data_IF_181732911603
#
_entry.id   IF_181732911603
#
_cell.length_a   1.000
_cell.length_b   1.000
_cell.length_c   1.000
_cell.angle_alpha   90.00
_cell.angle_beta   90.00
_cell.angle_gamma   90.00
#
_symmetry.space_group_name_H-M   'P 1'
#
loop_
_entity.id
_entity.type
_entity.pdbx_description
1 polymer ?
#
# COMPACT_ATOMS: atom_id res chain seq x y z
N UNK A 1 12.97 -17.94 73.50
CA UNK A 1 11.66 -17.92 72.08
C UNK A 1 12.12 -17.13 71.42
N UNK A 2 12.69 -16.62 70.71
CA UNK A 2 13.24 -15.45 69.54
C UNK A 2 12.31 -15.26 68.25
N UNK A 3 11.21 -14.57 68.23
CA UNK A 3 10.18 -14.36 67.12
C UNK A 3 11.26 -13.50 65.91
N UNK A 4 11.24 -14.25 65.03
CA UNK A 4 12.09 -12.99 63.84
C UNK A 4 11.06 -12.78 62.79
N UNK A 5 10.24 -11.28 63.12
CA UNK A 5 9.54 -11.19 61.83
C UNK A 5 10.41 -10.34 60.74
N UNK A 6 10.03 -11.39 59.60
CA UNK A 6 10.65 -11.12 58.59
C UNK A 6 10.15 -10.32 57.78
N UNK A 7 10.30 -8.57 57.05
CA UNK A 7 9.82 -7.63 56.90
C UNK A 7 9.77 -8.45 54.83
N UNK A 8 8.66 -8.41 54.40
CA UNK A 8 8.64 -8.60 53.02
C UNK A 8 8.20 -7.24 52.23
N UNK A 9 9.50 -6.52 51.52
CA UNK A 9 9.59 -5.32 50.53
C UNK A 9 8.78 -6.07 49.39
N UNK A 10 8.02 -5.69 49.17
CA UNK A 10 6.77 -5.96 47.83
C UNK A 10 7.73 -4.29 47.07
N UNK A 11 8.45 -4.93 46.14
CA UNK A 11 8.75 -3.58 45.19
C UNK A 11 7.42 -4.04 44.01
N UNK A 12 6.69 -2.54 43.70
CA UNK A 12 5.82 -2.77 42.33
C UNK A 12 7.04 -1.64 42.01
N UNK A 13 7.37 -2.58 40.32
CA UNK A 13 7.67 -2.13 38.89
C UNK A 13 6.74 -1.91 38.64
N UNK A 14 6.30 -0.58 38.25
CA UNK A 14 6.15 0.25 36.85
C UNK A 14 6.21 -0.31 35.53
N UNK A 15 5.62 -0.90 34.98
CA UNK A 15 5.62 -1.55 33.09
C UNK A 15 4.07 -0.87 32.77
N UNK A 16 4.03 0.74 32.90
CA UNK A 16 3.12 1.31 31.97
C UNK A 16 3.83 1.62 30.75
N UNK A 17 5.20 1.69 29.98
CA UNK A 17 5.35 2.93 29.52
C UNK A 17 5.61 1.98 28.01
N UNK A 18 6.04 0.51 28.21
CA UNK A 18 6.31 -0.17 26.92
C UNK A 18 5.48 -0.34 25.69
N UNK A 19 3.92 -0.12 26.38
CA UNK A 19 3.05 -0.90 25.32
C UNK A 19 2.59 0.61 24.29
N UNK A 20 2.83 1.86 24.59
CA UNK A 20 2.41 2.43 23.62
C UNK A 20 3.84 3.30 22.56
N UNK A 21 4.86 2.89 22.70
CA UNK A 21 5.97 2.90 22.21
C UNK A 21 5.87 1.72 20.90
N UNK A 22 5.29 0.18 21.26
CA UNK A 22 5.10 -0.61 20.39
C UNK A 22 4.51 -0.46 19.07
N UNK A 23 3.09 0.09 19.80
CA UNK A 23 2.36 0.57 19.46
C UNK A 23 2.24 0.95 17.84
N UNK A 24 3.32 2.22 18.45
CA UNK A 24 3.60 3.53 17.13
C UNK A 24 4.74 3.19 16.38
N UNK A 25 5.50 2.66 16.80
CA UNK A 25 6.64 1.58 15.63
C UNK A 25 5.66 0.64 14.16
N UNK A 26 4.48 -0.08 15.09
CA UNK A 26 4.45 -0.72 14.60
C UNK A 26 3.25 -0.25 13.02
N UNK A 27 2.72 1.01 13.72
CA UNK A 27 1.90 2.36 12.98
C UNK A 27 3.19 2.72 11.85
N UNK A 28 3.91 3.24 11.92
CA UNK A 28 5.16 3.92 10.99
C UNK A 28 5.71 2.92 10.15
N UNK A 29 5.79 1.25 10.82
CA UNK A 29 6.60 0.40 10.21
C UNK A 29 5.56 0.05 8.91
N UNK A 30 4.29 0.14 9.21
CA UNK A 30 3.06 -0.40 8.10
C UNK A 30 2.86 0.91 7.37
N UNK A 31 3.06 1.90 7.51
CA UNK A 31 3.27 2.81 6.58
C UNK A 31 4.72 3.13 5.46
N UNK A 32 5.78 2.67 6.30
CA UNK A 32 6.88 2.39 5.22
C UNK A 32 6.43 1.30 4.27
N UNK A 33 6.01 0.25 4.79
CA UNK A 33 5.51 -0.96 3.77
C UNK A 33 4.48 -0.74 2.71
N UNK A 34 3.05 -0.08 3.58
CA UNK A 34 2.86 0.73 2.29
C UNK A 34 3.39 1.42 0.75
N UNK A 35 4.25 2.18 1.20
CA UNK A 35 4.79 3.71 0.66
C UNK A 35 5.84 2.41 -0.69
N UNK A 36 6.77 1.69 -0.25
CA UNK A 36 7.31 1.02 -0.31
C UNK A 36 6.73 -0.66 -1.18
N UNK A 37 5.45 -0.85 -1.01
CA UNK A 37 4.73 -1.44 -2.13
C UNK A 37 4.07 -0.93 -3.19
N UNK A 38 3.87 0.68 -2.84
CA UNK A 38 3.28 1.17 -3.66
C UNK A 38 4.13 1.90 -4.83
N UNK A 39 5.28 2.00 -4.20
CA UNK A 39 6.76 2.38 -5.03
C UNK A 39 6.93 1.65 -5.94
N UNK A 40 7.33 0.10 -5.28
CA UNK A 40 7.52 -0.83 -6.17
C UNK A 40 6.46 -1.02 -7.37
N UNK A 41 5.26 -0.78 -7.38
CA UNK A 41 3.92 -1.21 -8.29
C UNK A 41 4.36 -0.04 -8.98
N UNK A 42 4.67 1.51 -8.62
CA UNK A 42 5.29 2.08 -9.59
C UNK A 42 5.90 2.42 -10.66
N UNK A 43 7.37 1.60 -9.84
CA UNK A 43 8.34 0.54 -10.81
C UNK A 43 7.91 -0.17 -11.80
N UNK A 44 6.75 -0.94 -11.92
CA UNK A 44 6.87 -2.15 -12.41
C UNK A 44 5.56 -1.47 -12.97
N UNK A 45 4.61 -0.23 -13.45
CA UNK A 45 3.96 -0.25 -14.09
C UNK A 45 4.36 0.97 -14.94
N UNK A 46 5.42 1.68 -14.38
CA UNK A 46 6.00 3.20 -15.65
C UNK A 46 6.25 2.46 -17.12
N UNK A 47 6.96 1.62 -16.71
CA UNK A 47 7.36 1.32 -18.74
C UNK A 47 6.38 0.72 -19.10
N UNK A 48 5.23 0.19 -18.77
CA UNK A 48 3.98 -0.18 -19.46
C UNK A 48 3.42 1.09 -20.00
N UNK A 49 3.26 2.17 -19.30
CA UNK A 49 2.53 3.71 -19.43
C UNK A 49 3.65 4.36 -20.79
N UNK A 50 4.74 4.20 -20.66
CA UNK A 50 5.78 4.72 -21.62
C UNK A 50 5.98 3.55 -22.98
N UNK A 51 5.40 2.35 -23.11
CA UNK A 51 5.15 1.61 -23.95
C UNK A 51 3.98 2.22 -24.71
N UNK A 52 2.54 1.74 -24.10
CA UNK A 52 1.85 2.36 -24.50
C UNK A 52 1.23 3.86 -24.97
N UNK A 53 2.27 4.74 -24.36
CA UNK A 53 2.08 6.48 -24.91
C UNK A 53 3.32 6.57 -26.25
N UNK A 54 4.31 5.28 -26.31
CA UNK A 54 5.09 5.22 -27.82
C UNK A 54 6.54 6.31 -26.92
N UNK A 55 6.51 6.38 -25.72
CA UNK A 55 7.61 6.76 -25.06
C UNK A 55 9.04 5.95 -25.04
N UNK A 56 8.19 4.73 -25.02
CA UNK A 56 9.49 3.17 -25.14
C UNK A 56 8.86 2.63 -26.63
N UNK A 57 10.34 1.92 -26.54
CA UNK A 57 9.79 0.92 -27.90
C UNK A 57 8.70 -0.75 -26.94
N UNK A 58 7.88 -1.04 -27.77
CA UNK A 58 7.56 -2.07 -27.65
C UNK A 58 7.87 -3.18 -26.80
N UNK A 59 8.21 -4.12 -26.18
CA UNK A 59 8.98 -5.06 -25.77
C UNK A 59 7.58 -6.40 -24.91
N UNK A 60 7.36 -7.05 -25.30
CA UNK A 60 6.24 -8.22 -25.24
C UNK A 60 6.35 -9.34 -24.15
N UNK A 61 8.02 -9.47 -24.27
CA UNK A 61 8.36 -10.12 -23.03
C UNK A 61 8.74 -9.22 -21.73
N UNK A 62 9.10 -8.02 -21.49
CA UNK A 62 9.11 -7.07 -20.57
C UNK A 62 7.85 -6.90 -20.19
N UNK A 63 6.69 -6.10 -20.79
CA UNK A 63 5.54 -5.90 -21.20
C UNK A 63 4.62 -7.14 -19.84
N UNK A 64 4.83 -8.50 -20.11
CA UNK A 64 4.39 -9.77 -19.69
C UNK A 64 4.90 -10.14 -18.31
N UNK A 65 6.46 -9.40 -18.03
CA UNK A 65 7.10 -10.05 -16.94
C UNK A 65 5.83 -8.39 -15.74
N UNK A 66 6.39 -7.46 -16.34
CA UNK A 66 5.76 -6.37 -15.33
C UNK A 66 4.83 -6.38 -15.34
N UNK A 67 3.21 -6.56 -16.24
CA UNK A 67 2.19 -6.74 -16.07
C UNK A 67 1.93 -7.79 -14.98
N UNK A 68 2.80 -8.94 -14.51
CA UNK A 68 2.56 -9.97 -13.91
C UNK A 68 2.74 -9.56 -12.55
N UNK A 69 3.88 -8.78 -12.27
CA UNK A 69 4.52 -8.16 -11.65
C UNK A 69 3.26 -7.37 -10.79
N UNK A 70 3.02 -6.18 -11.40
CA UNK A 70 1.68 -5.45 -11.02
C UNK A 70 0.57 -6.15 -10.70
N UNK A 71 0.49 -7.24 -11.38
CA UNK A 71 -0.76 -8.05 -10.65
C UNK A 71 -0.52 -8.69 -9.18
N UNK A 72 0.70 -9.41 -8.90
CA UNK A 72 0.95 -9.94 -7.70
C UNK A 72 1.42 -8.45 -6.20
N UNK A 73 2.04 -7.54 -6.79
CA UNK A 73 2.16 -6.44 -6.17
C UNK A 73 0.67 -5.56 -5.80
N UNK A 74 -0.54 -5.82 -6.56
CA UNK A 74 -1.74 -4.85 -6.61
C UNK A 74 -2.42 -4.86 -5.39
N UNK A 75 -2.49 -6.18 -4.20
CA UNK A 75 -2.70 -6.38 -3.21
C UNK A 75 -1.93 -6.63 -1.91
N UNK A 76 -0.84 -6.08 -2.19
CA UNK A 76 -0.05 -5.92 -1.29
C UNK A 76 -0.10 -4.52 -0.20
N UNK A 77 -0.13 -3.68 -0.91
CA UNK A 77 -0.45 -2.52 -0.02
C UNK A 77 -1.18 -1.97 0.77
N UNK A 78 -2.31 -2.81 0.68
CA UNK A 78 -3.87 -2.31 1.32
C UNK A 78 -3.53 -2.40 3.33
N UNK A 79 -2.46 -3.51 3.50
CA UNK A 79 -2.26 -4.74 4.56
C UNK A 79 -1.29 -3.12 5.36
N UNK A 80 -0.67 -2.67 4.96
CA UNK A 80 -0.50 -1.17 5.21
C UNK A 80 -1.16 -0.02 5.99
N UNK A 81 -3.33 0.04 5.35
CA UNK A 81 -3.79 0.75 5.76
C UNK A 81 -4.72 0.55 7.38
N UNK A 82 -3.74 1.09 8.46
CA UNK A 82 -4.66 0.16 9.61
C UNK A 82 -4.52 1.61 10.32
N UNK A 83 -5.29 1.42 11.47
CA UNK A 83 -5.60 2.55 12.53
C UNK A 83 -4.46 2.85 12.99
N UNK A 84 -4.55 4.23 12.93
CA UNK A 84 -3.74 5.54 13.03
C UNK A 84 -2.50 5.61 12.31
N UNK A 85 -2.69 5.22 10.82
CA UNK A 85 -1.63 5.47 10.09
C UNK A 85 -1.76 6.26 8.98
N UNK A 86 -3.40 7.15 9.22
CA UNK A 86 -3.36 8.35 8.11
C UNK A 86 -2.39 9.90 8.11
N UNK A 87 -2.66 10.25 7.26
CA UNK A 87 -1.87 11.98 7.58
C UNK A 87 -2.57 12.37 8.75
N UNK A 88 -1.82 12.76 9.65
CA UNK A 88 -2.12 13.70 11.03
C UNK A 88 -2.56 13.15 12.22
N UNK A 89 -2.64 11.30 11.85
CA UNK A 89 -2.94 10.42 13.17
C UNK A 89 -1.68 10.53 14.01
N UNK A 90 -0.85 11.48 14.01
CA UNK A 90 0.28 11.61 15.66
C UNK A 90 1.25 11.07 15.38
N UNK A 91 1.16 9.94 14.72
CA UNK A 91 2.66 8.92 14.08
C UNK A 91 4.02 10.26 13.54
N UNK A 92 5.13 9.62 13.39
CA UNK A 92 6.10 10.56 13.31
C UNK A 92 6.78 10.63 11.89
N UNK A 93 5.40 9.83 11.17
CA UNK A 93 6.37 9.54 9.63
C UNK A 93 5.58 10.33 8.66
N UNK A 94 6.23 11.15 7.38
CA UNK A 94 5.02 11.52 6.40
C UNK A 94 4.35 10.80 5.47
N UNK A 95 2.72 10.87 5.26
CA UNK A 95 2.24 10.41 4.35
C UNK A 95 1.06 11.25 3.63
N UNK A 96 0.82 10.91 2.66
CA UNK A 96 0.08 11.30 1.81
C UNK A 96 -1.23 10.78 1.79
N UNK A 97 -1.69 9.54 2.17
CA UNK A 97 -3.03 8.94 2.88
C UNK A 97 -3.75 9.94 3.63
N UNK A 98 -5.04 10.57 2.88
CA UNK A 98 -5.79 11.71 4.27
C UNK A 98 -6.40 11.03 4.90
N UNK A 99 -6.76 11.40 5.91
CA UNK A 99 -7.31 10.87 7.01
C UNK A 99 -8.89 10.75 6.45
N UNK A 100 -9.69 11.32 5.33
CA UNK A 100 -10.90 11.26 4.85
C UNK A 100 -10.84 9.49 4.01
N UNK A 101 -9.60 8.78 4.19
CA UNK A 101 -9.66 7.49 3.96
C UNK A 101 -10.19 6.57 4.76
N UNK A 102 -9.84 6.53 6.14
CA UNK A 102 -11.03 6.32 6.99
C UNK A 102 -12.59 6.48 7.42
N UNK A 103 -12.56 7.72 7.28
CA UNK A 103 -14.58 8.18 6.93
C UNK A 103 -14.76 7.77 5.79
N UNK A 104 -14.02 7.20 4.94
CA UNK A 104 -15.25 6.27 3.49
C UNK A 104 -14.84 5.33 3.56
N UNK A 105 -14.27 4.20 4.42
CA UNK A 105 -13.15 2.77 4.16
C UNK A 105 -14.20 2.39 2.78
N UNK A 106 -15.84 1.68 3.06
CA UNK A 106 -15.99 0.75 1.97
C UNK A 106 -15.78 1.69 0.79
N UNK A 107 -15.96 3.27 0.17
CA UNK A 107 -15.54 3.67 -1.07
C UNK A 107 -13.98 3.07 -1.41
N UNK A 108 -13.07 2.79 -0.31
CA UNK A 108 -11.70 3.43 -0.63
C UNK A 108 -11.04 1.48 -0.60
N UNK A 109 -12.13 0.54 0.14
CA UNK A 109 -12.02 -0.75 -0.43
C UNK A 109 -12.30 -1.29 -2.08
N UNK A 110 -13.22 -0.35 -2.16
CA UNK A 110 -13.94 -0.63 -3.72
C UNK A 110 -12.96 0.05 -4.22
N UNK A 111 -12.32 0.96 -4.18
CA UNK A 111 -11.16 1.39 -4.97
C UNK A 111 -10.01 0.33 -5.49
N UNK A 112 -9.70 -0.37 -4.29
CA UNK A 112 -8.70 -1.07 -4.03
C UNK A 112 -9.31 -2.47 -4.92
N UNK A 113 -10.31 -2.96 -4.65
CA UNK A 113 -10.99 -3.79 -5.57
C UNK A 113 -10.96 -3.82 -7.36
N UNK A 114 -11.12 -2.73 -7.16
CA UNK A 114 -11.27 -1.69 -9.08
C UNK A 114 -9.70 -1.90 -9.67
N UNK A 115 -8.72 -1.27 -9.03
CA UNK A 115 -7.55 -1.48 -9.06
C UNK A 115 -7.08 -2.93 -9.16
N UNK A 116 -7.60 -3.78 -8.13
CA UNK A 116 -6.55 -5.52 -8.30
C UNK A 116 -7.32 -5.97 -9.55
N UNK A 117 -8.44 -5.86 -9.60
CA UNK A 117 -9.07 -6.30 -11.25
C UNK A 117 -8.63 -5.71 -12.45
N UNK A 118 -8.23 -4.73 -12.61
CA UNK A 118 -8.02 -4.39 -13.69
C UNK A 118 -6.54 -4.62 -13.59
N UNK A 119 -5.76 -4.40 -12.53
CA UNK A 119 -4.38 -5.29 -13.04
C UNK A 119 -4.19 -6.17 -13.24
N UNK A 120 -5.31 -7.09 -12.83
CA UNK A 120 -5.69 -8.91 -13.20
C UNK A 120 -5.96 -8.61 -15.04
N UNK A 121 -6.43 -8.14 -15.43
CA UNK A 121 -7.26 -7.81 -16.57
C UNK A 121 -5.67 -7.50 -17.16
N UNK A 122 -4.73 -6.83 -16.97
CA UNK A 122 -3.66 -6.01 -17.71
C UNK A 122 -2.47 -7.45 -18.00
N UNK A 123 -2.51 -8.34 -16.71
CA UNK A 123 -1.69 -9.32 -16.98
C UNK A 123 -2.22 -10.49 -17.84
N UNK A 124 -3.71 -10.90 -17.63
CA UNK A 124 -4.19 -11.41 -18.57
C UNK A 124 -3.91 -11.10 -20.47
N UNK A 125 -3.92 -9.93 -20.50
CA UNK A 125 -4.17 -9.52 -21.81
C UNK A 125 -3.06 -9.44 -22.61
N UNK A 126 -1.26 -9.71 -22.13
CA UNK A 126 -0.55 -9.61 -21.87
C UNK A 126 -0.05 -11.25 -22.33
N UNK A 127 0.11 -12.01 -21.06
CA UNK A 127 -0.31 -12.95 -21.40
C UNK A 127 -0.57 -14.58 -22.69
N UNK A 128 -2.31 -13.37 -22.64
CA UNK A 128 -2.82 -14.49 -24.10
C UNK A 128 -1.99 -13.70 -25.22
N UNK A 129 -1.15 -12.78 -25.21
CA UNK A 129 -0.59 -12.07 -26.73
C UNK A 129 -1.34 -11.65 -27.26
N UNK A 130 -1.77 -11.17 -26.67
CA UNK A 130 -3.24 -9.98 -27.66
C UNK A 130 -2.04 -8.65 -28.00
N UNK A 131 -2.87 -7.83 -28.73
CA UNK A 131 -2.20 -6.82 -29.73
C UNK A 131 -1.77 -5.42 -28.97
N UNK A 132 -1.12 -4.98 -29.28
CA UNK A 132 -0.37 -3.59 -28.90
C UNK A 132 -1.51 -2.69 -28.33
N UNK A 133 -2.53 -2.70 -29.25
CA UNK A 133 -4.30 -1.90 -29.01
C UNK A 133 -4.25 -1.78 -27.68
N UNK A 134 -4.67 -3.61 -27.46
CA UNK A 134 -5.24 -4.28 -26.19
C UNK A 134 -4.06 -3.67 -24.84
N UNK A 135 -2.94 -3.82 -25.04
CA UNK A 135 -2.46 -3.63 -24.24
C UNK A 135 -2.69 -1.63 -24.28
N UNK A 136 -2.27 -1.06 -24.75
CA UNK A 136 -2.88 0.07 -24.76
C UNK A 136 -4.11 0.62 -23.90
N UNK A 137 -4.79 -0.19 -24.55
CA UNK A 137 -6.44 0.16 -23.94
C UNK A 137 -6.45 -0.69 -22.45
N UNK A 138 -5.85 -1.59 -21.56
CA UNK A 138 -5.86 -2.18 -20.46
C UNK A 138 -4.83 -1.45 -19.57
N UNK A 139 -3.71 -0.48 -20.40
CA UNK A 139 -2.93 0.18 -19.50
C UNK A 139 -3.42 1.39 -19.17
N UNK A 140 -4.23 2.01 -20.33
CA UNK A 140 -5.39 3.14 -19.71
C UNK A 140 -6.13 3.08 -18.74
N UNK A 141 -6.72 1.97 -18.82
CA UNK A 141 -7.59 1.06 -17.88
C UNK A 141 -7.34 1.17 -16.45
N UNK A 142 -6.21 0.38 -16.13
CA UNK A 142 -5.35 0.28 -15.03
C UNK A 142 -4.99 1.75 -14.61
N UNK A 143 -4.83 2.61 -15.38
CA UNK A 143 -4.32 4.02 -15.01
C UNK A 143 -5.34 4.91 -14.32
N UNK A 144 -6.35 4.66 -14.80
CA UNK A 144 -7.44 5.48 -14.53
C UNK A 144 -8.15 4.63 -13.10
N UNK A 145 -7.82 3.84 -12.31
CA UNK A 145 -7.96 3.28 -11.20
C UNK A 145 -6.86 3.74 -10.06
N UNK A 146 -5.67 4.17 -10.83
CA UNK A 146 -4.64 5.08 -9.78
C UNK A 146 -5.36 6.25 -9.48
N UNK A 147 -5.54 6.72 -10.61
CA UNK A 147 -6.47 8.40 -10.72
C UNK A 147 -7.23 8.61 -9.80
N UNK A 148 -8.41 7.70 -10.17
CA UNK A 148 -9.57 7.84 -8.84
C UNK A 148 -9.31 8.16 -7.55
N UNK A 149 -8.32 6.75 -7.09
CA UNK A 149 -8.46 6.63 -5.40
C UNK A 149 -7.53 7.82 -5.67
N UNK A 150 -6.21 8.12 -6.30
CA UNK A 150 -5.24 9.44 -5.37
C UNK A 150 -6.21 10.39 -5.26
N UNK A 151 -7.04 10.86 -6.68
CA UNK A 151 -7.87 12.46 -6.33
C UNK A 151 -8.31 12.55 -5.68
N UNK A 152 -9.12 11.00 -5.00
CA UNK A 152 -9.98 11.24 -3.69
C UNK A 152 -9.38 10.91 -2.07
N UNK A 153 -8.32 10.00 -2.28
CA UNK A 153 -7.87 9.55 -1.05
C UNK A 153 -5.93 9.83 -0.75
N UNK A 154 -5.54 10.60 -1.64
CA UNK A 154 -4.05 11.21 -1.83
C UNK A 154 -4.14 12.68 -1.51
N UNK A 155 -3.18 13.09 -0.12
CA UNK A 155 -2.72 15.05 -0.19
C UNK A 155 -2.19 14.92 -1.63
N UNK A 156 -2.29 16.32 -2.55
CA UNK A 156 -1.27 16.90 -3.94
C UNK A 156 0.05 17.26 -2.71
N UNK A 157 0.72 16.88 -3.19
CA UNK A 157 1.84 17.27 -2.86
C UNK A 157 2.59 19.06 -3.52
#
# INVERSE_FOLDING_TARGET
MKTMISLAVASTLLMSGAALAQDGTKVEDAIKYRQSALTTLAWNFGPLGAMAKGDMDYDAEEAAMRAKRVQELAVMPWEGFIEGSLRNDGHGIETAALAKTGDNWDDFEKKQQDFEEEATKLAEVVSNGDDFAALRKQVAATSKTCKNCHDEYRAEN
#
